data_IF_122859138182
#
_entry.id   IF_122859138182
#
_cell.length_a   1.000
_cell.length_b   1.000
_cell.length_c   1.000
_cell.angle_alpha   90.00
_cell.angle_beta   90.00
_cell.angle_gamma   90.00
#
_symmetry.space_group_name_H-M   'P 1'
#
loop_
_entity.id
_entity.type
_entity.pdbx_description
1 polymer ?
#
# COMPACT_ATOMS: atom_id res chain seq x y z
N UNK A 1 32.80 -43.81 -51.58
CA UNK A 1 32.66 -44.86 -51.34
C UNK A 1 30.79 -45.11 -51.85
N UNK A 2 30.19 -45.33 -52.80
CA UNK A 2 29.47 -45.14 -53.19
C UNK A 2 28.15 -46.32 -52.50
N UNK A 3 26.89 -46.61 -52.54
CA UNK A 3 25.57 -47.39 -52.61
C UNK A 3 25.43 -47.33 -51.44
N UNK A 4 23.44 -48.23 -51.14
CA UNK A 4 22.22 -47.99 -52.39
C UNK A 4 21.72 -48.73 -51.03
N UNK A 5 20.30 -48.11 -51.61
CA UNK A 5 19.17 -48.76 -51.01
C UNK A 5 18.95 -50.65 -51.03
N UNK A 6 18.12 -51.06 -49.88
CA UNK A 6 17.01 -52.13 -51.14
C UNK A 6 16.44 -52.73 -49.78
N UNK A 7 15.15 -52.46 -49.90
CA UNK A 7 14.15 -53.08 -48.86
C UNK A 7 14.36 -54.53 -49.01
N UNK A 8 14.04 -55.29 -48.04
CA UNK A 8 12.61 -56.69 -48.49
C UNK A 8 12.06 -57.19 -47.31
N UNK A 9 11.03 -57.35 -47.39
CA UNK A 9 10.30 -58.00 -46.11
C UNK A 9 10.19 -59.71 -46.25
N UNK A 10 10.51 -60.37 -45.18
CA UNK A 10 9.84 -61.78 -45.31
C UNK A 10 9.17 -62.06 -43.69
N UNK A 11 7.73 -61.80 -44.22
CA UNK A 11 6.81 -62.74 -43.23
C UNK A 11 7.09 -64.59 -43.23
N UNK A 12 6.87 -65.29 -42.21
CA UNK A 12 6.23 -66.13 -41.67
C UNK A 12 6.03 -66.20 -40.10
N UNK A 13 4.70 -66.96 -39.69
CA UNK A 13 4.13 -67.57 -38.73
C UNK A 13 4.75 -68.50 -37.91
N UNK A 14 4.68 -68.75 -37.42
CA UNK A 14 3.66 -69.54 -36.34
C UNK A 14 3.46 -70.03 -34.66
N UNK A 15 2.37 -69.74 -33.92
CA UNK A 15 1.63 -70.78 -33.09
C UNK A 15 2.60 -70.69 -31.53
N UNK A 16 1.84 -70.63 -30.64
CA UNK A 16 1.02 -71.64 -29.93
C UNK A 16 1.23 -70.90 -28.15
N UNK A 17 1.02 -70.52 -27.38
CA UNK A 17 0.33 -70.86 -26.54
C UNK A 17 1.46 -71.17 -24.79
N UNK A 18 0.37 -69.98 -24.18
CA UNK A 18 -0.24 -70.25 -22.79
C UNK A 18 0.06 -68.96 -21.80
N UNK A 19 -0.84 -68.30 -21.93
CA UNK A 19 -0.30 -67.74 -20.11
C UNK A 19 -0.95 -68.16 -18.59
N UNK A 20 0.28 -68.14 -17.90
CA UNK A 20 -0.27 -68.18 -16.28
C UNK A 20 -1.31 -67.11 -15.87
N UNK A 21 -2.20 -67.40 -14.96
CA UNK A 21 -3.37 -66.63 -14.16
C UNK A 21 -1.97 -66.08 -13.15
N UNK A 22 -2.08 -64.70 -13.06
CA UNK A 22 -1.16 -64.82 -11.62
C UNK A 22 -2.04 -63.41 -10.69
N UNK A 23 -2.92 -63.54 -9.93
CA UNK A 23 -3.66 -62.91 -9.34
C UNK A 23 -2.99 -62.04 -8.45
N UNK A 24 -2.35 -60.91 -8.50
CA UNK A 24 -2.49 -59.61 -8.12
C UNK A 24 -3.51 -58.71 -7.32
N UNK A 25 -3.74 -58.52 -6.31
CA UNK A 25 -4.99 -57.74 -5.37
C UNK A 25 -4.83 -56.57 -5.98
N UNK A 26 -6.23 -56.16 -6.43
CA UNK A 26 -6.27 -55.21 -7.37
C UNK A 26 -6.63 -54.20 -6.29
N UNK A 27 -5.63 -53.30 -6.03
CA UNK A 27 -6.08 -51.52 -5.20
C UNK A 27 -6.63 -51.06 -5.68
N UNK A 28 -8.05 -51.39 -4.79
CA UNK A 28 -9.13 -50.67 -4.76
C UNK A 28 -8.89 -49.39 -4.27
N UNK A 29 -9.03 -48.61 -4.59
CA UNK A 29 -8.89 -46.82 -4.03
C UNK A 29 -9.47 -47.24 -3.00
N UNK A 30 -9.24 -46.72 -2.38
CA UNK A 30 -9.44 -46.44 -0.57
C UNK A 30 -10.74 -45.80 -0.72
N UNK A 31 -12.23 -46.17 -0.80
CA UNK A 31 -13.50 -45.59 -0.09
C UNK A 31 -12.65 -44.12 1.04
N UNK A 32 -13.03 -43.06 0.63
CA UNK A 32 -12.84 -42.01 1.28
C UNK A 32 -13.54 -42.13 2.27
N UNK A 33 -12.94 -41.96 3.39
CA UNK A 33 -13.76 -42.33 5.02
C UNK A 33 -14.56 -40.80 5.22
N UNK A 34 -15.49 -40.93 5.94
CA UNK A 34 -16.57 -40.03 6.27
C UNK A 34 -15.77 -38.60 6.04
N UNK A 35 -16.59 -37.65 5.45
CA UNK A 35 -16.26 -36.22 5.13
C UNK A 35 -15.88 -35.50 6.71
N UNK A 36 -14.69 -34.92 6.58
CA UNK A 36 -14.32 -33.64 8.21
C UNK A 36 -15.53 -32.87 8.34
N UNK A 37 -15.72 -33.25 9.67
CA UNK A 37 -17.05 -31.85 10.11
C UNK A 37 -17.19 -30.55 9.16
N UNK A 38 -18.29 -30.26 8.97
CA UNK A 38 -18.27 -28.80 9.30
C UNK A 38 -17.83 -27.88 10.11
N UNK A 39 -16.71 -27.56 10.15
CA UNK A 39 -16.48 -26.64 11.01
C UNK A 39 -16.69 -25.16 10.84
N UNK A 40 -17.02 -24.74 12.28
CA UNK A 40 -17.60 -22.83 12.71
C UNK A 40 -16.24 -22.54 13.26
N UNK A 41 -15.54 -21.35 12.08
CA UNK A 41 -14.15 -21.02 11.87
C UNK A 41 -14.51 -19.28 12.26
N UNK A 42 -14.16 -18.90 13.49
CA UNK A 42 -14.11 -17.55 14.09
C UNK A 42 -13.96 -16.66 12.82
N UNK A 43 -14.03 -15.75 12.23
CA UNK A 43 -13.49 -14.85 11.42
C UNK A 43 -13.14 -13.72 12.35
N UNK A 44 -12.29 -13.33 11.78
CA UNK A 44 -11.23 -11.63 12.09
C UNK A 44 -10.50 -11.85 10.71
N UNK A 45 -10.69 -10.66 9.77
CA UNK A 45 -10.33 -11.26 8.46
C UNK A 45 -10.71 -9.81 7.30
N UNK A 46 -9.70 -9.11 6.33
CA UNK A 46 -9.90 -7.86 5.37
C UNK A 46 -10.48 -9.02 4.02
N UNK A 47 -11.59 -8.14 3.61
CA UNK A 47 -12.15 -8.88 2.44
C UNK A 47 -11.64 -8.51 1.32
N UNK A 48 -10.97 -9.55 0.39
CA UNK A 48 -10.55 -8.94 -0.64
C UNK A 48 -10.98 -9.73 -1.89
N UNK A 49 -11.50 -8.68 -2.99
CA UNK A 49 -11.92 -9.20 -4.26
C UNK A 49 -11.40 -9.38 -5.85
N UNK A 50 -10.96 -10.56 -5.82
CA UNK A 50 -9.96 -10.86 -7.31
C UNK A 50 -11.21 -11.47 -8.53
N UNK A 51 -10.91 -10.61 -9.66
CA UNK A 51 -11.42 -11.48 -10.75
C UNK A 51 -12.93 -12.30 -10.39
N UNK A 52 -13.49 -11.39 -9.44
CA UNK A 52 -15.06 -11.90 -9.22
C UNK A 52 -14.88 -12.79 -8.20
N UNK A 53 -14.14 -13.46 -7.84
CA UNK A 53 -13.63 -13.91 -6.52
C UNK A 53 -13.77 -13.63 -5.15
N UNK A 54 -14.02 -13.83 -4.38
CA UNK A 54 -13.74 -13.27 -2.67
C UNK A 54 -13.21 -14.11 -1.87
N UNK A 55 -12.09 -13.58 -1.01
CA UNK A 55 -11.95 -13.99 0.28
C UNK A 55 -11.59 -13.31 1.44
N UNK A 56 -11.89 -13.83 2.26
CA UNK A 56 -11.55 -13.39 3.77
C UNK A 56 -10.08 -13.88 4.01
N UNK A 57 -9.41 -12.87 4.45
CA UNK A 57 -7.81 -12.77 4.34
C UNK A 57 -7.82 -13.06 5.89
N UNK A 58 -7.30 -14.35 6.31
CA UNK A 58 -7.13 -14.54 7.96
C UNK A 58 -5.72 -13.99 8.37
N UNK A 59 -4.74 -13.64 7.49
CA UNK A 59 -3.22 -13.29 7.99
C UNK A 59 -2.73 -12.08 7.69
N UNK A 60 -3.55 -11.30 7.47
CA UNK A 60 -3.53 -9.83 6.96
C UNK A 60 -4.03 -9.26 5.54
N UNK A 61 -2.95 -9.10 4.74
CA UNK A 61 -3.40 -7.85 3.33
C UNK A 61 -2.46 -9.14 1.91
N UNK A 62 -1.95 -10.33 2.48
CA UNK A 62 -1.72 -11.41 0.84
C UNK A 62 -2.53 -12.66 1.20
N UNK A 63 -2.82 -13.32 0.35
CA UNK A 63 -3.12 -14.66 0.54
C UNK A 63 -2.41 -15.41 1.28
N UNK A 64 -3.10 -16.23 2.64
CA UNK A 64 -2.84 -17.40 3.10
C UNK A 64 -3.33 -18.80 3.31
N UNK A 65 -2.61 -19.16 3.61
CA UNK A 65 -3.61 -21.31 3.96
C UNK A 65 -4.64 -21.19 4.22
N UNK A 66 -4.64 -19.83 5.75
CA UNK A 66 -5.96 -20.04 6.40
C UNK A 66 -7.49 -19.09 5.79
N UNK A 67 -7.08 -18.02 4.41
CA UNK A 67 -7.87 -17.71 4.08
C UNK A 67 -9.39 -18.29 3.35
N UNK A 68 -10.52 -17.85 3.96
CA UNK A 68 -11.70 -18.37 3.42
C UNK A 68 -12.46 -17.85 2.51
N UNK A 69 -12.83 -18.74 1.47
CA UNK A 69 -13.72 -18.28 0.01
C UNK A 69 -14.68 -18.35 0.63
N UNK A 70 -15.13 -16.95 -0.29
CA UNK A 70 -16.47 -16.63 0.42
C UNK A 70 -16.96 -16.14 -0.95
N UNK A 71 -18.53 -16.74 -1.30
CA UNK A 71 -19.61 -16.68 -2.03
C UNK A 71 -19.83 -15.06 -2.50
N UNK A 72 -19.81 -14.63 -3.96
CA UNK A 72 -20.49 -13.03 -4.22
C UNK A 72 -21.38 -12.74 -3.82
N UNK A 73 -22.36 -14.21 -3.51
CA UNK A 73 -23.83 -13.61 -2.91
C UNK A 73 -23.87 -13.27 -1.70
N UNK A 74 -22.94 -14.06 -0.74
CA UNK A 74 -22.33 -13.53 0.43
C UNK A 74 -22.52 -12.02 0.68
N UNK A 75 -21.14 -11.63 0.05
CA UNK A 75 -20.53 -10.67 -0.44
C UNK A 75 -21.55 -9.19 -0.34
N UNK A 76 -22.95 -9.66 -1.69
CA UNK A 76 -23.41 -8.99 -2.08
C UNK A 76 -24.48 -8.88 -0.53
N UNK A 77 -25.06 -9.88 -0.05
CA UNK A 77 -26.25 -9.98 0.85
C UNK A 77 -25.86 -9.57 1.90
N UNK A 78 -24.71 -9.23 2.29
CA UNK A 78 -23.94 -8.44 3.26
C UNK A 78 -23.65 -7.05 3.34
N UNK A 79 -23.83 -6.24 2.36
CA UNK A 79 -23.14 -5.40 1.76
C UNK A 79 -21.77 -4.62 1.55
N UNK A 80 -20.80 -6.25 1.84
CA UNK A 80 -19.71 -6.13 1.56
C UNK A 80 -18.85 -5.96 0.44
N UNK A 81 -17.73 -4.44 0.44
CA UNK A 81 -16.94 -4.44 -1.01
C UNK A 81 -15.43 -4.79 -0.34
N UNK A 82 -14.26 -4.45 -1.12
CA UNK A 82 -13.05 -4.85 -1.08
C UNK A 82 -12.46 -4.01 0.19
N UNK A 83 -11.79 -4.60 1.13
CA UNK A 83 -11.71 -3.90 2.26
C UNK A 83 -11.78 -3.93 3.58
N UNK A 84 -12.99 -4.25 2.92
CA UNK A 84 -14.03 -4.31 4.56
C UNK A 84 -13.03 -5.50 5.41
N UNK A 85 -12.91 -5.24 6.87
CA UNK A 85 -12.54 -6.01 7.90
C UNK A 85 -13.69 -6.25 8.22
N UNK A 86 -13.95 -7.80 8.46
CA UNK A 86 -15.36 -8.54 9.11
C UNK A 86 -15.01 -9.41 9.77
N UNK A 87 -15.67 -9.55 10.85
CA UNK A 87 -15.60 -10.34 12.05
C UNK A 87 -16.88 -11.12 12.52
N UNK A 88 -16.93 -12.32 12.62
CA UNK A 88 -18.17 -13.06 12.70
C UNK A 88 -17.62 -14.93 13.04
N UNK A 89 -18.87 -15.29 12.14
CA UNK A 89 -18.60 -17.22 12.24
C UNK A 89 -18.71 -16.88 10.42
N UNK A 90 -18.05 -18.19 10.45
CA UNK A 90 -17.79 -18.95 9.06
C UNK A 90 -18.28 -20.45 9.21
N UNK A 91 -18.91 -20.70 8.37
CA UNK A 91 -19.65 -22.00 8.29
C UNK A 91 -19.20 -22.69 7.29
N UNK A 92 -17.90 -23.67 7.75
CA UNK A 92 -16.80 -24.12 6.21
C UNK A 92 -17.66 -25.48 6.08
N UNK A 93 -18.27 -25.18 4.83
CA UNK A 93 -18.53 -27.38 4.98
C UNK A 93 -17.59 -27.82 4.00
N UNK A 94 -17.89 -29.20 4.79
CA UNK A 94 -17.23 -30.22 4.48
C UNK A 94 -16.72 -30.02 2.57
N UNK A 95 -15.74 -30.24 2.37
CA UNK A 95 -15.31 -30.43 1.01
C UNK A 95 -14.93 -29.17 0.26
N UNK A 96 -15.00 -29.02 -1.16
CA UNK A 96 -14.39 -27.37 -1.92
C UNK A 96 -15.95 -26.87 -1.82
N UNK A 97 -17.07 -26.53 -1.43
CA UNK A 97 -18.11 -25.66 -0.99
C UNK A 97 -17.74 -23.91 -0.74
N UNK A 98 -18.22 -23.25 -0.42
CA UNK A 98 -17.88 -21.52 -0.11
C UNK A 98 -18.61 -21.98 0.96
N UNK A 99 -17.84 -20.65 2.03
CA UNK A 99 -18.31 -20.53 3.39
C UNK A 99 -19.29 -19.91 3.45
N UNK A 100 -20.61 -20.32 4.05
CA UNK A 100 -21.53 -18.89 4.48
C UNK A 100 -20.86 -18.48 5.71
N UNK A 101 -21.27 -16.60 5.89
CA UNK A 101 -20.99 -16.07 6.62
C UNK A 101 -22.62 -15.51 7.58
N UNK A 102 -22.08 -15.69 9.17
CA UNK A 102 -22.66 -14.59 10.08
C UNK A 102 -21.70 -14.00 10.41
N UNK A 103 -22.19 -12.51 10.22
CA UNK A 103 -21.05 -11.78 10.03
C UNK A 103 -21.61 -10.58 11.41
N UNK A 104 -20.77 -10.58 12.59
CA UNK A 104 -21.09 -10.10 13.77
C UNK A 104 -20.64 -8.47 13.33
N UNK A 105 -19.81 -7.33 12.88
CA UNK A 105 -19.60 -6.27 12.69
C UNK A 105 -18.81 -6.41 11.33
N UNK A 106 -18.84 -5.01 10.42
CA UNK A 106 -18.26 -4.58 9.40
C UNK A 106 -17.26 -3.53 10.07
N UNK A 107 -16.13 -3.56 9.26
CA UNK A 107 -15.25 -2.78 10.38
C UNK A 107 -15.11 -1.99 11.39
N UNK A 108 -15.40 -3.26 12.47
CA UNK A 108 -16.30 -2.57 13.69
C UNK A 108 -17.70 -1.89 14.34
N UNK A 109 -18.41 -1.67 12.80
CA UNK A 109 -19.60 -1.55 13.45
C UNK A 109 -20.82 -2.78 12.68
N UNK A 110 -21.89 -2.16 13.43
CA UNK A 110 -22.62 -3.01 12.73
C UNK A 110 -22.62 -3.00 11.50
N UNK A 111 -23.02 -4.41 11.13
CA UNK A 111 -23.50 -4.64 9.72
C UNK A 111 -24.31 -3.97 8.83
N UNK A 112 -25.19 -3.86 9.25
CA UNK A 112 -26.63 -2.77 8.46
C UNK A 112 -26.03 -1.55 8.04
N UNK A 113 -24.67 -0.73 8.92
CA UNK A 113 -24.25 0.30 8.32
C UNK A 113 -23.48 0.48 6.95
N UNK A 114 -22.74 -1.06 6.79
CA UNK A 114 -22.39 -0.94 5.90
C UNK A 114 -23.15 -1.14 4.29
N UNK A 115 -24.68 -1.26 4.31
CA UNK A 115 -25.26 -0.97 3.14
C UNK A 115 -25.67 0.37 3.04
N UNK A 116 -25.65 1.23 4.08
CA UNK A 116 -26.33 3.08 3.99
C UNK A 116 -24.83 3.64 3.47
N UNK A 117 -23.79 2.93 3.64
CA UNK A 117 -22.52 3.91 3.51
C UNK A 117 -22.49 4.54 1.86
N UNK A 118 -22.00 5.73 1.78
CA UNK A 118 -21.98 6.28 0.28
C UNK A 118 -20.81 5.43 -0.10
N UNK A 119 -20.59 5.43 -1.27
CA UNK A 119 -19.37 5.60 -2.35
C UNK A 119 -18.25 6.43 -2.12
N UNK A 120 -17.04 5.93 -2.16
CA UNK A 120 -15.64 6.39 -2.26
C UNK A 120 -15.96 7.63 -2.50
N UNK A 121 -16.03 6.89 -4.27
CA UNK A 121 -15.71 8.05 -5.27
C UNK A 121 -17.19 9.06 -5.52
N UNK A 122 -18.23 8.53 -4.80
CA UNK A 122 -19.08 9.70 -5.15
C UNK A 122 -18.89 10.47 -3.86
N UNK A 123 -18.31 10.89 -3.11
CA UNK A 123 -18.04 11.85 -2.20
C UNK A 123 -17.70 12.83 -3.01
N UNK A 124 -18.08 14.22 -2.18
CA UNK A 124 -17.25 15.55 -2.89
C UNK A 124 -16.38 15.47 -2.01
N UNK A 125 -15.44 15.45 -3.24
CA UNK A 125 -13.78 15.96 -2.81
C UNK A 125 -13.28 17.26 -2.16
N UNK A 126 -12.82 17.74 -1.43
CA UNK A 126 -12.67 19.58 -0.65
C UNK A 126 -11.07 19.50 -1.10
N UNK A 127 -10.39 20.44 -0.62
CA UNK A 127 -9.14 20.86 -0.20
C UNK A 127 -8.99 20.37 1.07
N UNK A 128 -8.00 19.76 2.04
CA UNK A 128 -7.38 19.82 3.43
C UNK A 128 -8.02 21.15 3.87
N UNK A 129 -8.65 21.40 5.19
CA UNK A 129 -9.13 22.67 5.94
C UNK A 129 -8.99 22.22 7.07
N UNK A 130 -8.20 21.25 7.37
CA UNK A 130 -7.90 20.58 9.41
C UNK A 130 -6.68 20.05 9.06
N UNK A 131 -5.65 20.90 9.94
CA UNK A 131 -4.32 20.72 9.94
C UNK A 131 -3.96 19.40 10.63
N UNK A 132 -2.94 18.41 10.29
CA UNK A 132 -2.52 17.45 11.11
C UNK A 132 -1.51 18.25 11.59
N UNK A 133 -1.57 18.54 13.28
CA UNK A 133 -0.30 19.35 13.19
C UNK A 133 0.89 18.21 13.64
N UNK A 134 1.99 18.29 13.34
CA UNK A 134 3.32 17.47 13.91
C UNK A 134 3.80 17.75 14.97
N UNK A 135 4.28 19.02 15.34
CA UNK A 135 5.02 19.52 16.32
C UNK A 135 4.44 18.76 18.01
N UNK A 136 5.28 18.30 18.37
CA UNK A 136 5.32 17.55 19.68
C UNK A 136 5.93 18.48 21.32
N UNK A 137 7.12 17.19 21.17
CA UNK A 137 7.88 18.06 21.97
C UNK A 137 9.22 18.99 21.08
N UNK A 138 9.15 19.87 22.01
CA UNK A 138 10.51 21.10 21.59
C UNK A 138 11.98 20.29 20.52
N UNK A 139 12.42 19.30 21.45
CA UNK A 139 13.48 18.52 20.93
C UNK A 139 13.43 17.85 19.88
N UNK A 140 12.19 17.37 19.24
CA UNK A 140 12.05 16.84 17.84
C UNK A 140 12.27 17.55 16.70
N UNK A 141 12.98 17.91 16.24
CA UNK A 141 13.19 18.87 15.25
C UNK A 141 12.33 18.99 14.01
N UNK A 142 12.49 17.43 13.66
CA UNK A 142 12.16 17.13 12.55
C UNK A 142 10.55 17.90 11.99
N UNK A 143 9.27 17.60 13.54
CA UNK A 143 8.36 17.65 13.55
C UNK A 143 7.77 19.28 13.28
N UNK A 144 8.60 19.72 13.90
CA UNK A 144 8.63 21.29 13.95
C UNK A 144 9.29 22.31 12.77
N UNK A 145 10.20 21.71 11.75
CA UNK A 145 10.50 22.17 10.99
C UNK A 145 9.66 21.64 9.67
N UNK A 146 8.98 20.88 9.74
CA UNK A 146 7.79 20.33 8.49
C UNK A 146 6.46 21.25 8.72
N UNK A 147 6.08 21.44 9.90
CA UNK A 147 5.07 22.05 10.31
C UNK A 147 5.18 23.97 9.91
N UNK A 148 6.50 24.70 9.66
CA UNK A 148 7.03 25.74 9.47
C UNK A 148 6.87 25.79 7.64
N UNK A 149 7.47 24.55 7.13
CA UNK A 149 7.83 24.72 5.79
C UNK A 149 7.12 23.96 4.75
N UNK A 150 6.27 23.08 5.53
CA UNK A 150 4.88 22.03 4.63
C UNK A 150 4.11 21.83 5.78
N UNK A 151 3.20 22.40 6.22
CA UNK A 151 1.82 21.87 6.70
C UNK A 151 1.33 21.19 6.11
N UNK A 152 1.10 20.01 7.01
CA UNK A 152 -0.04 18.85 6.15
C UNK A 152 -1.00 18.72 6.86
N UNK A 153 -2.57 18.62 5.53
CA UNK A 153 -3.66 18.45 6.56
C UNK A 153 -4.87 17.21 5.96
N UNK A 154 -5.44 16.91 6.99
CA UNK A 154 -6.54 16.01 6.95
C UNK A 154 -6.92 15.68 4.93
N UNK A 155 -6.72 14.99 4.69
CA UNK A 155 -6.98 14.82 3.50
C UNK A 155 -5.50 14.99 2.04
N UNK A 156 -4.27 15.61 2.40
CA UNK A 156 -3.39 16.01 1.79
C UNK A 156 -2.50 15.10 1.01
N UNK A 157 -2.40 15.20 -0.39
CA UNK A 157 -1.24 14.25 -1.04
C UNK A 157 -0.19 14.76 -1.13
N UNK A 158 0.91 14.32 0.21
CA UNK A 158 2.02 14.42 0.10
C UNK A 158 3.27 13.63 -0.55
N UNK A 159 4.15 14.24 -0.83
CA UNK A 159 5.52 13.27 -1.34
C UNK A 159 6.77 13.82 -0.62
N UNK A 160 7.18 12.95 -0.15
CA UNK A 160 8.45 13.01 0.51
C UNK A 160 9.49 12.62 -0.58
N UNK A 161 10.03 13.42 -1.17
CA UNK A 161 11.12 13.45 -1.81
C UNK A 161 12.67 13.36 -1.80
N UNK A 162 13.03 11.96 -1.29
CA UNK A 162 14.50 11.81 -0.97
C UNK A 162 15.04 11.42 -1.62
N UNK A 163 16.51 11.38 -2.18
CA UNK A 163 17.73 10.51 -2.22
C UNK A 163 17.98 9.59 -1.10
N UNK A 164 18.45 8.74 -1.60
CA UNK A 164 18.83 7.81 -0.57
C UNK A 164 19.80 8.07 0.25
N UNK A 165 19.71 7.47 1.35
CA UNK A 165 20.87 7.77 2.69
C UNK A 165 20.43 9.66 3.26
N UNK A 166 19.17 10.04 2.87
CA UNK A 166 18.66 11.29 3.50
C UNK A 166 18.17 11.40 4.50
N UNK A 167 17.59 10.24 5.23
CA UNK A 167 17.08 10.53 6.32
C UNK A 167 15.38 10.35 6.54
N UNK A 168 14.86 9.69 4.97
CA UNK A 168 13.86 9.08 4.71
C UNK A 168 12.91 8.32 5.47
N UNK A 169 13.78 7.09 6.62
CA UNK A 169 12.66 6.59 7.18
C UNK A 169 12.82 7.34 8.66
N UNK A 170 13.66 8.07 8.88
CA UNK A 170 13.52 9.07 10.34
C UNK A 170 12.48 10.11 10.37
N UNK A 171 12.39 10.74 9.04
CA UNK A 171 11.07 11.61 8.41
C UNK A 171 9.72 11.16 8.52
N UNK A 172 9.88 9.63 8.54
CA UNK A 172 8.40 9.07 8.37
C UNK A 172 7.83 8.63 9.50
N UNK A 173 9.16 8.07 10.43
CA UNK A 173 8.62 7.58 11.51
C UNK A 173 8.60 8.81 12.85
N UNK A 174 8.68 10.44 12.93
CA UNK A 174 8.84 11.32 12.80
C UNK A 174 7.34 11.83 12.76
N UNK A 175 7.01 11.72 11.23
CA UNK A 175 5.25 11.85 11.57
C UNK A 175 4.54 11.25 11.70
N UNK A 176 4.94 9.27 11.59
CA UNK A 176 4.19 8.43 11.70
C UNK A 176 3.65 8.88 13.63
N UNK A 177 4.39 9.07 14.54
CA UNK A 177 4.74 9.36 15.66
C UNK A 177 3.71 10.67 16.34
N UNK A 178 3.46 11.55 15.82
CA UNK A 178 3.35 12.73 15.64
C UNK A 178 2.07 12.74 15.59
N UNK A 179 1.34 12.34 13.91
CA UNK A 179 0.09 11.82 14.09
C UNK A 179 -0.61 11.03 15.20
N UNK A 180 0.19 9.79 15.99
CA UNK A 180 -0.61 9.12 16.70
C UNK A 180 -0.33 9.60 18.39
N UNK A 181 0.28 11.02 18.08
CA UNK A 181 0.18 11.64 19.50
C UNK A 181 -0.75 12.66 19.43
N UNK A 182 -0.84 13.36 18.37
CA UNK A 182 -1.73 14.58 18.07
C UNK A 182 -2.94 14.74 18.04
N UNK A 183 -3.20 13.44 17.02
CA UNK A 183 -4.57 13.31 16.05
C UNK A 183 -4.95 12.03 16.00
N UNK A 184 -4.15 10.92 17.57
CA UNK A 184 -5.25 9.76 17.97
C UNK A 184 -6.56 9.11 17.68
N UNK A 185 -7.18 10.05 16.68
CA UNK A 185 -8.65 9.52 16.47
C UNK A 185 -8.50 9.42 14.91
N UNK A 186 -7.26 9.77 14.28
CA UNK A 186 -6.55 9.06 12.91
C UNK A 186 -5.91 7.68 12.94
N UNK A 187 -6.81 7.09 12.19
CA UNK A 187 -6.71 5.73 11.37
C UNK A 187 -5.02 5.78 11.14
N UNK A 188 -3.83 5.29 11.40
CA UNK A 188 -2.54 5.50 10.71
C UNK A 188 -1.95 4.01 10.57
N UNK A 189 -1.80 4.04 8.88
CA UNK A 189 -1.96 2.63 8.07
C UNK A 189 -0.23 3.48 7.51
N UNK A 190 0.51 2.08 7.56
CA UNK A 190 1.90 2.24 7.35
C UNK A 190 2.02 1.27 6.44
N UNK A 191 2.02 1.50 5.09
CA UNK A 191 2.43 0.55 3.75
C UNK A 191 3.32 0.63 3.19
N UNK A 192 4.89 -0.75 3.58
CA UNK A 192 5.98 -0.79 3.25
C UNK A 192 5.92 -1.71 2.54
N UNK A 193 6.46 -1.50 1.12
CA UNK A 193 6.90 -2.16 -0.40
C UNK A 193 8.33 -2.50 -0.92
N UNK A 194 8.27 -3.72 -1.07
CA UNK A 194 9.90 -3.95 -1.46
C UNK A 194 10.87 -3.06 -0.51
N UNK A 195 11.03 -3.10 0.82
CA UNK A 195 11.54 -2.61 1.82
C UNK A 195 12.66 -3.95 2.18
N UNK A 196 13.20 -3.54 3.32
CA UNK A 196 14.27 -4.43 3.92
C UNK A 196 13.43 -5.20 5.28
N UNK A 197 13.40 -6.52 5.33
CA UNK A 197 12.55 -7.00 6.79
C UNK A 197 13.49 -6.74 7.60
N UNK A 198 14.64 -5.81 8.17
CA UNK A 198 14.90 -5.30 9.42
C UNK A 198 14.35 -3.73 9.27
N UNK A 199 14.17 -2.92 8.46
CA UNK A 199 13.28 -2.10 8.26
C UNK A 199 12.13 -1.68 8.31
N UNK A 200 11.32 -3.29 7.88
CA UNK A 200 9.72 -3.68 8.57
C UNK A 200 9.71 -3.15 10.17
N UNK A 201 10.78 -4.36 10.74
CA UNK A 201 10.94 -4.81 11.95
C UNK A 201 10.91 -3.19 12.45
N UNK A 202 11.48 -2.59 12.40
CA UNK A 202 11.89 -1.24 13.09
C UNK A 202 10.88 -0.31 13.22
N UNK A 203 10.07 -0.11 11.89
CA UNK A 203 8.97 0.26 11.91
C UNK A 203 7.83 -0.21 12.57
N UNK A 204 7.61 -1.47 12.85
CA UNK A 204 7.14 -2.55 13.03
C UNK A 204 6.75 -1.77 14.76
N UNK A 205 7.85 -1.44 15.79
CA UNK A 205 8.38 -1.46 16.82
C UNK A 205 8.18 0.48 16.93
N UNK A 206 8.29 0.53 15.94
CA UNK A 206 8.38 2.62 16.43
C UNK A 206 7.50 3.11 16.21
N UNK A 207 6.18 2.89 15.62
CA UNK A 207 4.92 3.41 15.13
C UNK A 207 3.93 2.11 15.55
N UNK A 208 3.13 3.65 16.45
CA UNK A 208 1.63 2.71 17.33
C UNK A 208 0.65 2.87 15.32
N UNK A 209 0.64 2.03 14.83
CA UNK A 209 -0.59 2.04 13.96
C UNK A 209 -0.63 0.54 13.21
N UNK A 210 -1.09 0.41 12.19
CA UNK A 210 -1.87 -0.66 11.31
C UNK A 210 -0.41 -0.31 10.40
N UNK A 211 0.98 -1.41 10.60
CA UNK A 211 1.79 -1.95 9.53
C UNK A 211 1.68 -2.70 9.03
N UNK A 212 1.87 -2.70 7.28
CA UNK A 212 1.28 -3.74 6.81
C UNK A 212 2.19 -3.48 5.62
N UNK A 213 3.39 -4.73 4.92
CA UNK A 213 4.52 -4.52 4.85
C UNK A 213 4.64 -6.11 3.87
N UNK A 214 5.00 -5.95 2.96
CA UNK A 214 5.85 -6.91 1.68
C UNK A 214 7.29 -6.39 1.15
N UNK A 215 7.95 -7.36 1.98
CA UNK A 215 9.65 -7.56 1.87
C UNK A 215 10.18 -7.35 0.63
N UNK A 216 11.04 -7.56 0.41
CA UNK A 216 11.52 -7.18 -0.86
C UNK A 216 11.87 -8.56 -1.41
N UNK A 217 12.09 -9.67 -0.67
CA UNK A 217 12.03 -10.81 -0.81
C UNK A 217 10.79 -11.52 -1.96
N UNK A 218 9.71 -10.83 -1.74
CA UNK A 218 8.56 -11.36 -1.98
C UNK A 218 8.09 -11.02 -3.71
N UNK A 219 7.19 -11.73 -4.39
CA UNK A 219 7.26 -11.50 -5.87
C UNK A 219 6.49 -9.80 -6.24
N UNK A 220 6.65 -8.80 -7.18
CA UNK A 220 6.31 -7.87 -7.53
C UNK A 220 4.73 -7.87 -7.12
N UNK A 221 4.07 -8.75 -7.64
CA UNK A 221 2.79 -8.91 -7.84
C UNK A 221 1.83 -8.90 -6.54
N UNK A 222 2.70 -9.50 -4.91
CA UNK A 222 2.58 -9.48 -3.90
C UNK A 222 2.58 -7.75 -3.67
N UNK A 223 3.22 -7.29 -3.56
CA UNK A 223 3.87 -5.94 -3.68
C UNK A 223 2.48 -5.04 -4.07
N UNK A 224 1.75 -5.24 -5.27
CA UNK A 224 1.24 -4.60 -5.62
C UNK A 224 -0.38 -5.20 -5.14
N UNK A 225 -0.84 -6.31 -5.02
CA UNK A 225 -1.94 -6.78 -4.45
C UNK A 225 -2.25 -5.97 -3.00
N UNK A 226 -1.36 -6.48 -2.10
CA UNK A 226 -1.06 -5.70 -0.71
C UNK A 226 -1.54 -4.33 -1.02
N UNK A 227 -0.59 -3.39 -2.00
CA UNK A 227 -1.28 -1.95 -1.52
C UNK A 227 -2.69 -1.60 -2.20
N UNK A 228 -2.74 -2.66 -3.39
CA UNK A 228 -4.33 -2.62 -3.87
C UNK A 228 -5.57 -2.77 -2.61
N UNK A 229 -5.17 -3.90 -1.39
CA UNK A 229 -5.77 -4.15 -0.62
C UNK A 229 -5.75 -2.97 0.63
N UNK A 230 -4.72 -2.46 0.88
CA UNK A 230 -4.64 -1.40 1.76
C UNK A 230 -5.15 -0.07 1.22
N UNK A 231 -5.22 -0.03 0.47
CA UNK A 231 -5.90 1.35 -0.44
C UNK A 231 -7.39 1.53 -0.20
N UNK A 232 -8.15 0.16 -0.82
CA UNK A 232 -9.21 -0.25 -0.37
C UNK A 232 -9.71 -0.13 1.01
N UNK A 233 -9.16 -0.81 1.81
CA UNK A 233 -8.98 -0.92 3.68
C UNK A 233 -9.42 0.87 3.85
N UNK A 234 -8.63 1.38 3.53
CA UNK A 234 -8.40 2.97 3.70
C UNK A 234 -9.69 3.70 3.24
N UNK A 235 -9.77 3.73 2.21
CA UNK A 235 -11.45 3.90 1.82
C UNK A 235 -12.89 3.41 2.19
N UNK A 236 -12.69 2.13 2.92
CA UNK A 236 -13.35 1.52 3.64
C UNK A 236 -13.99 2.62 4.77
N UNK A 237 -12.73 2.54 5.83
CA UNK A 237 -12.66 3.40 6.78
C UNK A 237 -13.29 5.24 6.86
N UNK A 238 -12.79 5.54 5.50
CA UNK A 238 -13.18 7.19 5.45
C UNK A 238 -14.90 7.10 4.69
N UNK A 239 -15.19 6.25 4.18
CA UNK A 239 -16.98 5.70 3.66
C UNK A 239 -17.40 5.53 5.35
N UNK A 240 -17.11 4.68 6.22
CA UNK A 240 -17.17 5.11 7.87
C UNK A 240 -17.43 6.55 8.46
N UNK A 241 -16.74 7.57 8.02
CA UNK A 241 -16.00 8.89 8.14
C UNK A 241 -14.63 8.41 9.05
N UNK A 242 -14.12 8.10 9.11
CA UNK A 242 -13.31 8.18 9.74
C UNK A 242 -11.91 8.85 8.92
N UNK A 243 -10.90 9.27 9.54
CA UNK A 243 -9.97 10.12 9.16
C UNK A 243 -9.06 8.93 9.06
N UNK A 244 -7.87 9.06 8.49
CA UNK A 244 -6.83 7.80 7.72
C UNK A 244 -6.02 8.55 7.08
N UNK A 245 -4.76 8.30 7.92
CA UNK A 245 -3.40 8.74 7.84
C UNK A 245 -2.37 7.43 6.72
N UNK A 246 -2.18 7.28 5.59
CA UNK A 246 -1.34 5.98 4.76
C UNK A 246 -0.44 6.96 4.13
N UNK A 247 0.72 5.97 5.13
CA UNK A 247 2.63 6.79 5.28
C UNK A 247 2.74 5.14 3.99
N UNK A 248 3.36 5.70 3.16
CA UNK A 248 4.08 4.41 2.11
C UNK A 248 4.84 5.03 1.52
N UNK A 249 5.99 3.80 1.85
CA UNK A 249 7.30 3.57 1.58
C UNK A 249 7.32 2.79 1.05
N UNK A 250 7.32 2.83 -1.14
CA UNK A 250 7.88 4.02 -1.51
C UNK A 250 6.91 3.80 -2.27
N UNK A 251 6.85 5.00 -2.99
CA UNK A 251 5.57 5.15 -4.09
C UNK A 251 6.43 4.47 -5.55
N UNK A 252 7.73 4.78 -5.44
CA UNK A 252 8.76 4.72 -6.47
C UNK A 252 8.89 3.12 -6.68
N UNK A 253 9.23 2.17 -5.77
CA UNK A 253 9.26 0.49 -5.38
C UNK A 253 8.07 -0.06 -6.13
N UNK A 254 6.73 1.28 -5.18
CA UNK A 254 5.27 0.56 -5.98
C UNK A 254 5.34 0.74 -7.47
N UNK A 255 5.28 1.62 -8.13
CA UNK A 255 5.89 1.76 -9.55
C UNK A 255 6.67 0.95 -10.14
N UNK A 256 8.12 0.82 -9.45
CA UNK A 256 8.97 -0.37 -10.05
C UNK A 256 7.70 -1.70 -10.21
N UNK A 257 7.23 -2.11 -8.97
CA UNK A 257 6.64 -3.42 -9.06
C UNK A 257 5.56 -3.63 -10.06
N UNK A 258 4.66 -2.46 -10.02
CA UNK A 258 3.54 -2.62 -11.43
C UNK A 258 3.81 -2.53 -12.37
N UNK A 259 5.26 -2.09 -12.89
CA UNK A 259 5.86 -2.28 -13.74
C UNK A 259 6.50 -3.92 -14.05
N UNK A 260 6.75 -4.41 -13.58
CA UNK A 260 7.75 -5.87 -13.16
C UNK A 260 6.44 -6.52 -13.42
N UNK A 261 5.23 -6.20 -12.92
CA UNK A 261 3.80 -7.43 -13.18
C UNK A 261 3.25 -7.06 -14.15
N UNK A 262 3.64 -5.81 -14.78
CA UNK A 262 2.48 -5.47 -16.20
C UNK A 262 2.77 -6.72 -17.41
N UNK A 263 2.10 -6.90 -18.05
CA UNK A 263 2.07 -7.70 -18.95
C UNK A 263 2.69 -7.31 -20.12
N UNK A 264 3.97 -7.48 -20.28
CA UNK A 264 4.76 -6.73 -21.27
C UNK A 264 4.64 -6.65 -22.93
N UNK A 265 3.02 -6.10 -22.78
CA UNK A 265 2.48 -5.82 -24.54
C UNK A 265 2.37 -4.11 -24.71
N UNK A 266 2.96 -3.57 -23.98
CA UNK A 266 2.29 -2.62 -23.74
C UNK A 266 3.54 -1.11 -24.49
N UNK A 267 3.14 0.14 -25.00
CA UNK A 267 4.22 0.92 -25.61
C UNK A 267 5.27 1.44 -24.21
N UNK A 268 6.68 1.26 -24.75
CA UNK A 268 7.86 1.34 -23.49
C UNK A 268 7.86 2.86 -23.88
N UNK A 269 8.22 3.64 -22.57
CA UNK A 269 8.29 5.00 -22.42
C UNK A 269 9.71 5.03 -22.38
N UNK A 270 10.18 6.20 -21.82
CA UNK A 270 11.53 6.65 -21.49
C UNK A 270 11.22 5.95 -20.13
N UNK A 271 13.06 5.27 -20.04
CA UNK A 271 13.25 4.62 -19.07
C UNK A 271 12.59 3.35 -18.48
N UNK A 272 11.91 2.39 -19.90
CA UNK A 272 11.68 1.36 -19.93
C UNK A 272 10.76 1.03 -19.32
N UNK A 273 9.50 1.74 -19.04
CA UNK A 273 8.42 2.04 -18.14
C UNK A 273 7.22 1.73 -19.37
N UNK A 274 6.47 0.74 -18.79
CA UNK A 274 5.19 0.31 -19.73
C UNK A 274 3.97 1.35 -19.34
N UNK A 275 3.81 2.05 -20.72
CA UNK A 275 2.88 3.26 -20.55
C UNK A 275 1.76 3.08 -19.18
N UNK A 276 1.60 1.71 -19.32
CA UNK A 276 -0.22 1.60 -18.41
C UNK A 276 0.33 1.33 -16.93
N UNK A 277 2.07 1.06 -16.97
CA UNK A 277 2.19 0.68 -15.51
C UNK A 277 2.04 1.87 -14.29
N UNK A 278 1.83 2.89 -14.67
CA UNK A 278 1.70 4.31 -13.61
C UNK A 278 0.52 4.33 -13.29
N UNK A 279 -0.28 4.10 -14.73
CA UNK A 279 -1.76 4.06 -14.29
C UNK A 279 -2.57 3.50 -12.65
N UNK A 280 -2.24 2.04 -12.11
CA UNK A 280 -2.62 2.23 -10.67
C UNK A 280 -2.09 2.86 -9.48
N UNK A 281 -0.66 3.13 -9.21
CA UNK A 281 -0.13 3.70 -8.52
C UNK A 281 -0.07 5.05 -8.74
N UNK A 282 -0.86 6.05 -9.77
CA UNK A 282 -1.47 7.44 -9.58
C UNK A 282 -2.73 7.28 -9.00
N UNK A 283 -3.46 6.31 -9.28
CA UNK A 283 -5.24 6.19 -8.87
C UNK A 283 -4.66 5.99 -7.09
N UNK A 284 -3.71 5.31 -6.64
CA UNK A 284 -3.24 5.14 -5.36
C UNK A 284 -3.29 6.21 -4.77
N UNK A 285 -2.35 7.44 -5.19
CA UNK A 285 -2.29 8.82 -4.51
C UNK A 285 -2.97 9.07 -4.66
N UNK A 286 -3.56 9.39 -5.47
CA UNK A 286 -5.11 10.15 -5.97
C UNK A 286 -6.17 10.03 -5.58
N UNK A 287 -6.11 9.12 -4.76
CA UNK A 287 -7.41 8.58 -3.83
C UNK A 287 -7.28 9.25 -2.63
N UNK A 288 -6.34 10.23 -2.11
CA UNK A 288 -6.54 10.87 -1.11
C UNK A 288 -6.91 12.02 -1.35
N UNK A 289 -7.55 12.71 -0.28
CA UNK A 289 -8.68 13.75 -0.29
C UNK A 289 -9.59 13.79 1.08
N UNK A 290 -10.16 15.12 1.05
CA UNK A 290 -10.65 15.68 2.03
C UNK A 290 -12.18 15.36 1.81
N UNK A 291 -12.82 15.32 2.97
CA UNK A 291 -14.60 14.68 2.26
C UNK A 291 -15.53 15.76 3.10
N UNK A 292 -16.36 16.06 1.92
CA UNK A 292 -16.86 17.13 2.37
C UNK A 292 -18.80 16.09 3.73
N UNK A 293 -18.55 16.75 4.70
CA UNK A 293 -19.19 15.83 5.59
C UNK A 293 -19.00 14.68 6.13
N UNK A 294 -17.56 14.43 6.02
CA UNK A 294 -17.45 12.62 6.07
C UNK A 294 -15.78 12.65 6.58
N UNK A 295 -15.08 11.74 6.67
CA UNK A 295 -13.64 11.67 6.69
C UNK A 295 -12.31 12.31 6.24
N UNK A 296 -11.31 11.92 6.12
CA UNK A 296 -10.48 12.10 5.02
C UNK A 296 -9.11 10.98 4.84
N UNK A 297 -9.34 11.10 3.57
CA UNK A 297 -8.17 10.33 3.01
C UNK A 297 -6.66 11.08 3.09
N UNK A 298 -5.67 10.98 3.65
CA UNK A 298 -4.39 11.55 3.28
C UNK A 298 -3.20 10.17 3.37
N UNK A 299 -2.66 10.59 2.21
CA UNK A 299 -1.50 9.42 1.94
C UNK A 299 -0.10 10.54 1.74
N UNK A 300 0.57 10.31 2.49
CA UNK A 300 2.42 11.08 2.31
C UNK A 300 2.85 9.57 1.97
N UNK A 301 3.20 9.54 1.00
CA UNK A 301 4.66 9.03 0.26
C UNK A 301 6.09 9.32 0.21
N UNK A 302 6.46 8.61 0.20
CA UNK A 302 8.01 8.68 -0.37
C UNK A 302 8.33 8.54 -1.97
N UNK A 303 9.08 9.28 -2.10
CA UNK A 303 9.68 8.94 -3.48
C UNK A 303 11.17 9.33 -3.62
N UNK A 304 11.79 8.45 -4.34
CA UNK A 304 13.00 8.41 -4.61
C UNK A 304 13.31 8.98 -5.79
N UNK A 305 14.88 10.01 -5.52
CA UNK A 305 15.09 11.07 -6.69
C UNK A 305 16.55 10.72 -6.82
N UNK A 306 17.37 11.12 -7.66
CA UNK A 306 18.88 10.92 -7.37
C UNK A 306 19.86 9.68 -7.35
N UNK A 307 18.62 8.68 -7.77
CA UNK A 307 19.14 7.63 -7.80
C UNK A 307 20.22 7.17 -8.71
N UNK A 308 20.37 7.77 -9.86
CA UNK A 308 20.84 7.20 -11.19
C UNK A 308 20.19 6.18 -11.78
N UNK A 309 18.94 5.74 -11.82
CA UNK A 309 18.05 5.74 -12.66
C UNK A 309 16.84 6.18 -13.29
N UNK A 310 17.12 6.64 -14.74
CA UNK A 310 16.51 7.17 -15.14
C UNK A 310 14.97 6.78 -15.32
N UNK A 311 14.48 5.42 -15.04
CA UNK A 311 13.25 4.90 -14.37
C UNK A 311 12.50 5.87 -13.64
N UNK A 312 13.44 6.10 -12.66
CA UNK A 312 12.83 6.55 -11.12
C UNK A 312 12.69 7.66 -11.12
N UNK A 313 13.64 8.99 -12.50
CA UNK A 313 13.51 9.99 -12.28
C UNK A 313 11.81 10.39 -13.08
N UNK A 314 11.69 9.77 -14.41
CA UNK A 314 10.30 9.26 -15.24
C UNK A 314 9.22 9.03 -14.12
N UNK A 315 9.45 8.25 -12.90
CA UNK A 315 8.12 7.55 -11.88
C UNK A 315 7.79 9.16 -11.03
N UNK A 316 8.70 9.50 -10.66
CA UNK A 316 8.88 11.05 -9.94
C UNK A 316 8.20 11.64 -10.59
N UNK A 317 8.91 12.61 -11.45
CA UNK A 317 7.87 13.35 -12.32
C UNK A 317 6.46 13.05 -12.78
N UNK A 318 6.02 12.02 -12.90
CA UNK A 318 4.79 11.92 -13.32
C UNK A 318 3.80 11.92 -11.94
N UNK A 319 4.30 11.50 -10.52
CA UNK A 319 3.53 11.67 -9.37
C UNK A 319 3.67 13.01 -8.34
N UNK A 320 4.50 13.63 -8.94
CA UNK A 320 4.97 15.07 -8.91
C UNK A 320 3.77 15.44 -9.07
N UNK A 321 3.04 15.69 -10.47
CA UNK A 321 1.95 16.39 -10.82
C UNK A 321 0.83 16.03 -10.37
N UNK A 322 0.77 14.51 -9.41
CA UNK A 322 -0.34 14.26 -8.72
C UNK A 322 -0.46 14.97 -7.48
N UNK A 323 0.69 14.85 -6.71
CA UNK A 323 0.59 15.41 -5.26
C UNK A 323 0.50 17.12 -5.40
N UNK A 324 -0.19 17.98 -4.10
CA UNK A 324 -0.59 18.96 -3.66
C UNK A 324 0.68 19.75 -2.45
N UNK A 325 1.45 18.43 -2.34
CA UNK A 325 2.47 18.76 -1.32
C UNK A 325 3.71 17.83 -1.47
N UNK A 326 5.06 18.35 -1.20
CA UNK A 326 6.38 18.13 -1.28
C UNK A 326 7.55 18.60 -0.29
N UNK A 327 7.78 17.94 0.71
CA UNK A 327 8.87 17.52 1.48
C UNK A 327 10.25 17.00 0.68
N UNK A 328 11.21 18.23 0.43
CA UNK A 328 12.39 17.45 -0.07
C UNK A 328 13.79 17.20 0.58
N UNK A 329 14.22 16.14 0.50
CA UNK A 329 15.32 16.04 1.57
C UNK A 329 16.37 16.13 0.40
N UNK A 330 17.19 17.26 1.61
CA UNK A 330 18.91 16.96 0.59
C UNK A 330 19.82 16.71 0.87
N UNK A 331 20.46 15.70 0.02
CA UNK A 331 22.08 14.61 -0.04
C UNK A 331 23.12 15.40 0.79
N UNK A 332 23.03 16.70 0.67
CA UNK A 332 24.38 17.35 1.24
C UNK A 332 24.30 17.83 2.55
N UNK A 333 23.24 17.96 2.77
CA UNK A 333 22.43 18.98 4.10
C UNK A 333 23.46 16.84 5.31
N UNK A 334 22.41 16.05 4.52
CA UNK A 334 22.75 14.44 5.52
C UNK A 334 23.79 14.18 5.18
N UNK A 335 25.01 14.62 4.24
CA UNK A 335 26.39 13.80 4.06
C UNK A 335 27.10 15.14 5.18
N UNK A 336 26.91 16.54 5.61
CA UNK A 336 27.37 17.24 6.61
C UNK A 336 26.47 16.42 8.00
N UNK A 337 26.08 15.78 7.62
CA UNK A 337 25.26 15.53 9.47
C UNK A 337 24.31 16.65 9.84
N UNK A 338 23.82 16.95 9.13
CA UNK A 338 22.82 18.24 9.46
C UNK A 338 21.01 17.42 9.23
N UNK A 339 20.79 17.24 10.37
CA UNK A 339 19.21 16.57 10.34
C UNK A 339 18.65 18.04 11.23
N UNK A 340 16.74 17.69 10.69
CA UNK A 340 16.74 16.97 9.86
C UNK A 340 17.35 17.37 8.20
N UNK A 341 17.19 16.70 7.54
CA UNK A 341 18.03 17.20 6.32
C UNK A 341 17.33 17.85 5.33
N UNK A 342 16.28 18.52 5.57
CA UNK A 342 14.93 18.98 5.14
C UNK A 342 15.79 20.11 4.06
N UNK A 343 15.21 20.54 2.68
CA UNK A 343 15.05 21.80 1.82
C UNK A 343 14.25 22.66 2.27
N UNK A 344 14.44 23.43 2.95
CA UNK A 344 13.15 24.68 4.00
C UNK A 344 12.72 25.18 2.45
N UNK A 345 13.83 25.93 1.63
CA UNK A 345 13.14 26.55 0.52
C UNK A 345 12.48 25.80 -0.65
N UNK A 346 12.99 24.69 -0.85
CA UNK A 346 12.73 23.43 -2.06
C UNK A 346 10.99 22.65 -1.63
N UNK A 347 10.84 23.08 -0.25
CA UNK A 347 9.61 21.85 0.11
C UNK A 347 8.61 23.53 0.08
N UNK A 348 7.21 22.70 0.15
CA UNK A 348 6.01 23.26 0.40
C UNK A 348 4.53 22.40 0.04
N UNK A 349 3.59 23.21 0.31
CA UNK A 349 2.39 22.79 0.21
C UNK A 349 1.38 24.15 -0.21
N UNK A 350 0.65 23.07 -1.67
CA UNK A 350 -0.43 24.16 -1.90
C UNK A 350 -1.49 24.56 -1.26
N UNK A 351 -2.16 25.59 -1.40
CA UNK A 351 -3.65 26.04 -0.80
C UNK A 351 -2.88 25.83 1.05
N UNK A 352 -1.63 26.55 1.87
CA UNK A 352 -1.39 26.08 2.83
C UNK A 352 -2.29 27.07 3.72
N UNK A 353 -2.89 28.18 3.29
CA UNK A 353 -3.52 29.23 3.51
C UNK A 353 -4.99 28.87 4.37
N UNK A 354 -5.43 27.70 3.62
CA UNK A 354 -6.77 26.75 4.48
C UNK A 354 -6.43 26.28 5.59
N UNK A 355 -5.01 25.87 5.92
CA UNK A 355 -4.50 25.28 6.99
C UNK A 355 -4.06 25.91 7.93
N UNK A 356 -3.29 26.99 8.01
CA UNK A 356 -2.59 27.44 8.75
C UNK A 356 -3.85 29.40 8.85
N UNK A 357 -3.45 29.84 10.71
CA UNK A 357 -4.36 31.04 10.44
C UNK A 357 -3.29 31.88 9.83
N UNK A 358 -4.06 33.30 9.57
CA UNK A 358 -3.53 34.44 8.26
C UNK A 358 -2.53 35.24 9.11
N UNK A 359 -2.12 35.24 10.48
CA UNK A 359 -1.08 35.46 11.78
C UNK A 359 0.37 35.28 11.08
N UNK A 360 0.25 33.47 11.42
CA UNK A 360 0.79 32.38 11.44
C UNK A 360 1.76 32.14 9.88
N UNK A 361 0.81 32.18 9.03
CA UNK A 361 0.97 32.44 7.53
C UNK A 361 2.24 33.52 6.87
N UNK A 362 1.15 34.73 7.80
CA UNK A 362 2.16 36.04 7.19
C UNK A 362 4.09 35.60 7.78
N UNK A 363 3.67 35.03 8.98
CA UNK A 363 5.35 34.46 9.50
C UNK A 363 5.82 33.75 8.52
N UNK A 364 5.11 32.43 8.44
CA UNK A 364 6.01 31.59 7.45
C UNK A 364 6.59 31.86 6.26
N UNK A 365 5.34 32.63 5.42
CA UNK A 365 6.31 33.76 4.05
C UNK A 365 7.10 34.82 4.34
N UNK A 366 7.58 35.28 5.76
CA UNK A 366 8.20 35.86 6.40
C UNK A 366 9.58 35.54 5.81
N UNK A 367 9.93 34.11 6.93
CA UNK A 367 10.96 33.37 7.61
C UNK A 367 11.05 32.61 5.72
N UNK A 368 10.12 32.32 4.87
CA UNK A 368 10.61 31.88 3.79
C UNK A 368 11.37 32.79 2.85
N UNK A 369 10.99 34.21 2.70
CA UNK A 369 11.65 35.46 2.11
C UNK A 369 13.25 35.52 2.58
N UNK A 370 13.56 35.34 4.24
CA UNK A 370 14.42 35.57 5.06
C UNK A 370 15.32 34.55 4.94
N UNK A 371 15.36 33.33 3.99
CA UNK A 371 15.79 32.11 4.19
C UNK A 371 16.00 32.26 2.05
N UNK A 372 15.89 32.92 1.77
CA UNK A 372 15.48 32.77 0.28
C UNK A 372 16.60 32.92 -0.09
N UNK A 373 17.60 32.46 -1.00
CA UNK A 373 19.17 32.95 -1.94
C UNK A 373 20.15 33.05 -0.89
N UNK A 374 20.04 32.11 0.13
CA UNK A 374 20.88 31.30 1.29
C UNK A 374 21.70 29.90 0.63
N UNK A 375 22.61 29.49 1.15
CA UNK A 375 22.90 28.02 1.03
C UNK A 375 22.40 27.07 1.47
N UNK A 376 21.69 25.82 1.36
CA UNK A 376 20.60 25.20 2.23
C UNK A 376 21.20 25.01 3.24
N UNK A 377 22.62 24.81 3.22
CA UNK A 377 23.31 24.04 4.78
C UNK A 377 22.97 25.59 5.67
N UNK A 378 22.94 26.78 5.13
CA UNK A 378 23.39 27.95 5.95
C UNK A 378 21.49 28.44 6.51
N UNK A 379 21.03 28.10 5.11
CA UNK A 379 19.31 28.20 5.53
C UNK A 379 18.55 27.14 7.04
N UNK A 380 19.01 25.84 6.96
CA UNK A 380 18.04 25.37 7.86
C UNK A 380 19.78 25.26 9.08
N UNK A 381 20.56 25.89 9.02
CA UNK A 381 21.25 25.99 10.42
C UNK A 381 20.73 27.33 11.14
N UNK A 382 20.44 28.23 10.40
CA UNK A 382 20.09 29.35 10.83
C UNK A 382 18.63 29.21 11.45
N UNK A 383 17.34 28.76 10.72
CA UNK A 383 16.25 27.95 11.04
C UNK A 383 16.44 27.04 12.74
N UNK A 384 17.46 26.07 12.91
CA UNK A 384 17.63 24.94 13.97
C UNK A 384 18.04 25.99 14.79
N UNK A 385 18.86 26.99 14.87
CA UNK A 385 19.06 27.94 16.09
C UNK A 385 18.40 28.22 16.42
N UNK A 386 16.84 29.13 15.71
CA UNK A 386 15.94 29.83 16.58
C UNK A 386 14.68 28.64 16.84
N UNK A 387 14.75 27.32 16.54
CA UNK A 387 14.09 26.46 17.21
C UNK A 387 14.11 26.33 18.36
#
# INVERSE_FOLDING_TARGET
>A
MTDTDVRSSERRTTNARRRPVGGGPRNRPAETGPGAPSADVAIDGLLDIVDDKAWLRADGYLPGPDDIAVSSAQVRSHGLRRGDHVTGIAHVPSGRKQATLDVATVNGEDPQLAFRRPDFYKLTPLYPQERLRLETESRILTTRVIDLVMPIGKGQRALIVSPPKAGKTMVLQAIANAITQNNPEAHLMVVLVDERPEEVTDMQRSVKGEVIAATFDRPPTDHTALAELAIERAKRLVEAGHDVVVLLDSITRLGRSYNLAAPGRGRTMSGGLDSTALYPPKRFLGAARNIENGGSLTIIATALVDTGSAMDTVIFEEFKSTGNAELKLDRSLAESRLFPAIDVTGSGTRHDETLVAPTELALMHQLRRALTGQDRKQSLQQLLEHL
#
